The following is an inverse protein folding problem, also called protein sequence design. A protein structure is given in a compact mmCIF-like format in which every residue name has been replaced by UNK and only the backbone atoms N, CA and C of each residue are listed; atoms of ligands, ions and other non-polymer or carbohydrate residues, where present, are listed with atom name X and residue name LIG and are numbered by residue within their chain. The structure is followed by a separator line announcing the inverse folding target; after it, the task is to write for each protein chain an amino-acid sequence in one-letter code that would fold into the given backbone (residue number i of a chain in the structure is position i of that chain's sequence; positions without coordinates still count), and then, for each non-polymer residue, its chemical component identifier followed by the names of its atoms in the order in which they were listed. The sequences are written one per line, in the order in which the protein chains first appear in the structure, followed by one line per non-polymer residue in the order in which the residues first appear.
data_IF_109120011758
#
_entry.id   IF_109120011758
#
_cell.length_a   1.000
_cell.length_b   1.000
_cell.length_c   1.000
_cell.angle_alpha   90.00
_cell.angle_beta   90.00
_cell.angle_gamma   90.00
#
_symmetry.space_group_name_H-M   'P 1'
#
loop_
_entity.id
_entity.type
_entity.pdbx_description
1 polymer ?
#
# COMPACT_ATOMS: atom_id res chain seq x y z
N UNK A 1 -0.66 -7.84 -24.88
CA UNK A 1 -0.14 -8.80 -25.81
C UNK A 1 0.70 -9.11 -26.49
N UNK A 2 1.91 -9.93 -26.32
CA UNK A 2 2.62 -9.73 -27.30
C UNK A 2 2.53 -10.63 -28.59
N UNK A 3 2.39 -9.72 -29.59
CA UNK A 3 1.48 -10.20 -30.52
C UNK A 3 2.23 -11.38 -31.76
N UNK A 4 3.08 -11.87 -31.02
CA UNK A 4 3.87 -12.46 -31.59
C UNK A 4 4.22 -14.00 -30.72
N UNK A 5 3.54 -15.12 -31.21
CA UNK A 5 3.79 -16.15 -30.77
C UNK A 5 4.93 -16.90 -30.78
N UNK A 6 5.95 -16.47 -31.61
CA UNK A 6 7.12 -16.90 -31.94
C UNK A 6 7.82 -15.92 -32.00
N UNK A 7 9.46 -16.48 -32.07
CA UNK A 7 10.65 -15.89 -32.70
C UNK A 7 10.50 -15.65 -34.32
N UNK A 8 9.84 -16.17 -34.84
CA UNK A 8 9.78 -16.47 -36.74
C UNK A 8 8.65 -15.15 -37.06
N UNK A 9 7.15 -15.57 -36.16
CA UNK A 9 6.78 -14.51 -36.60
C UNK A 9 6.82 -12.84 -36.76
N UNK A 10 7.89 -12.64 -35.22
CA UNK A 10 8.52 -11.21 -35.67
C UNK A 10 9.68 -11.28 -36.30
N UNK A 11 10.49 -12.46 -37.25
CA UNK A 11 11.43 -11.86 -38.37
C UNK A 11 10.43 -11.81 -40.07
N UNK A 12 9.16 -12.50 -39.42
CA UNK A 12 8.26 -12.45 -40.91
C UNK A 12 7.88 -10.90 -41.09
N UNK A 13 7.26 -10.62 -39.82
CA UNK A 13 6.98 -8.91 -39.81
C UNK A 13 7.51 -8.43 -39.90
N UNK A 14 8.54 -8.29 -39.37
CA UNK A 14 10.31 -7.65 -39.27
C UNK A 14 10.77 -6.99 -40.93
N UNK A 15 10.48 -8.74 -42.12
CA UNK A 15 10.31 -8.67 -43.21
C UNK A 15 9.75 -7.37 -44.10
N UNK A 16 8.02 -7.76 -44.12
CA UNK A 16 6.92 -7.19 -44.33
C UNK A 16 7.63 -5.69 -44.27
N UNK A 17 7.82 -5.51 -42.99
CA UNK A 17 8.27 -4.05 -42.87
C UNK A 17 9.24 -3.14 -43.48
N UNK A 18 10.21 -4.12 -43.48
CA UNK A 18 11.76 -3.99 -44.31
C UNK A 18 11.23 -4.01 -45.84
N UNK A 19 10.36 -4.61 -46.06
CA UNK A 19 10.10 -4.98 -47.45
C UNK A 19 9.44 -3.00 -48.12
N UNK A 20 8.49 -2.76 -47.11
CA UNK A 20 7.92 -1.86 -47.24
C UNK A 20 8.12 -0.49 -47.30
N UNK A 21 9.30 -0.10 -46.20
CA UNK A 21 10.31 0.68 -46.19
C UNK A 21 10.85 1.11 -47.26
N UNK A 22 11.74 -0.28 -47.91
CA UNK A 22 12.28 0.13 -48.77
C UNK A 22 11.65 0.05 -50.35
N UNK A 23 10.82 -0.15 -50.60
CA UNK A 23 9.80 0.54 -51.76
C UNK A 23 9.72 1.87 -51.69
N UNK A 24 9.26 2.74 -50.11
CA UNK A 24 9.25 3.96 -50.50
C UNK A 24 10.16 4.96 -50.16
N UNK A 25 11.32 3.72 -49.87
CA UNK A 25 12.87 4.54 -50.23
C UNK A 25 13.25 4.74 -51.69
N UNK A 26 13.01 3.68 -52.59
CA UNK A 26 13.89 3.76 -53.92
C UNK A 26 12.58 3.69 -54.58
N UNK A 27 11.22 4.06 -54.66
CA UNK A 27 10.25 4.69 -55.29
C UNK A 27 9.77 3.88 -56.14
N UNK A 28 10.20 2.41 -56.11
CA UNK A 28 9.57 1.16 -56.22
C UNK A 28 8.04 1.11 -56.49
N UNK A 29 7.48 -0.28 -57.02
CA UNK A 29 6.45 -0.44 -56.56
C UNK A 29 6.29 -2.22 -56.04
N UNK A 30 5.98 -2.69 -54.92
CA UNK A 30 5.77 -3.09 -55.14
C UNK A 30 4.31 -4.34 -54.41
N UNK A 31 3.78 -5.42 -54.50
CA UNK A 31 2.38 -5.58 -54.06
C UNK A 31 2.68 -6.00 -53.01
N UNK A 32 1.36 -5.15 -51.92
CA UNK A 32 0.84 -6.17 -50.76
C UNK A 32 -0.37 -6.35 -50.98
N UNK A 33 -0.70 -7.41 -49.63
CA UNK A 33 -2.45 -7.69 -49.64
C UNK A 33 -2.46 -6.77 -48.56
N UNK A 34 -4.02 -7.24 -47.99
CA UNK A 34 -4.65 -6.60 -46.80
C UNK A 34 -3.77 -7.28 -45.71
N UNK A 35 -3.60 -8.38 -45.36
CA UNK A 35 -3.10 -8.91 -44.63
C UNK A 35 -1.55 -8.38 -43.86
N UNK A 36 -0.71 -8.18 -45.02
CA UNK A 36 0.45 -7.50 -45.20
C UNK A 36 0.62 -6.12 -44.66
N UNK A 37 -0.28 -5.52 -45.03
CA UNK A 37 -0.84 -3.96 -44.42
C UNK A 37 -0.30 -3.94 -42.98
N UNK A 38 -1.98 -4.68 -42.78
CA UNK A 38 -2.57 -4.97 -40.80
C UNK A 38 -1.24 -5.19 -40.77
N UNK A 39 -0.58 -6.29 -40.54
CA UNK A 39 0.86 -6.50 -39.85
C UNK A 39 1.55 -5.61 -39.66
N UNK A 40 2.10 -4.42 -41.11
CA UNK A 40 3.06 -3.04 -40.85
C UNK A 40 2.39 -2.03 -39.93
N UNK A 41 1.00 -2.10 -40.01
CA UNK A 41 0.52 -0.93 -39.22
C UNK A 41 0.06 -1.33 -37.90
N UNK A 42 0.21 -2.73 -37.56
CA UNK A 42 0.00 -3.25 -36.03
C UNK A 42 1.54 -2.79 -35.72
N UNK A 43 2.65 -2.91 -36.11
CA UNK A 43 4.07 -3.34 -36.06
C UNK A 43 4.38 -1.95 -35.57
N UNK A 44 4.07 -0.69 -36.17
CA UNK A 44 4.42 0.58 -35.81
C UNK A 44 3.49 1.12 -34.54
N UNK A 45 1.63 0.77 -34.94
CA UNK A 45 0.82 1.04 -33.51
C UNK A 45 1.50 0.57 -32.16
N UNK A 46 2.16 -1.02 -32.08
CA UNK A 46 3.45 -1.22 -30.71
C UNK A 46 4.03 -0.62 -30.35
N UNK A 47 4.69 -0.05 -31.56
CA UNK A 47 5.85 0.99 -30.92
C UNK A 47 5.39 2.34 -30.86
N UNK A 48 4.27 2.36 -30.78
CA UNK A 48 3.53 4.29 -30.47
C UNK A 48 4.56 4.70 -32.13
N UNK A 49 5.08 4.06 -33.29
CA UNK A 49 4.91 5.24 -33.94
C UNK A 49 4.18 5.38 -35.22
N UNK A 50 2.95 6.32 -34.62
CA UNK A 50 1.97 6.78 -35.22
C UNK A 50 1.79 7.48 -36.82
N UNK A 51 2.91 7.81 -36.80
CA UNK A 51 3.49 8.53 -38.20
C UNK A 51 3.54 7.63 -39.11
N UNK A 52 4.25 6.46 -38.91
CA UNK A 52 4.71 5.33 -39.80
C UNK A 52 3.46 4.74 -40.00
N UNK A 53 2.54 4.45 -39.21
CA UNK A 53 1.58 3.87 -38.92
C UNK A 53 0.63 4.88 -39.96
N UNK A 54 0.18 5.64 -39.85
CA UNK A 54 -0.54 6.99 -40.57
C UNK A 54 -0.28 6.31 -41.98
N UNK A 55 1.02 6.49 -42.40
CA UNK A 55 1.57 6.75 -43.53
C UNK A 55 1.50 4.97 -44.38
N UNK A 56 1.30 4.53 -43.67
CA UNK A 56 1.07 2.81 -44.18
C UNK A 56 -0.62 3.04 -44.71
N UNK A 57 -1.30 3.22 -43.65
CA UNK A 57 -2.84 3.11 -43.40
C UNK A 57 -3.28 4.02 -44.26
N UNK A 58 -3.07 4.73 -44.92
CA UNK A 58 -3.60 6.44 -46.05
C UNK A 58 -3.06 5.25 -47.45
N UNK A 59 -1.83 4.88 -47.65
CA UNK A 59 -1.25 4.41 -48.71
C UNK A 59 -2.20 2.93 -49.44
N UNK A 60 -2.34 2.39 -48.28
CA UNK A 60 -2.85 0.80 -47.74
C UNK A 60 -4.64 1.34 -48.49
N UNK A 61 -5.53 2.52 -48.20
CA UNK A 61 -6.57 2.24 -48.14
C UNK A 61 -7.17 3.20 -49.64
N UNK A 62 -5.98 3.78 -50.14
CA UNK A 62 -5.67 4.51 -51.41
C UNK A 62 -5.76 3.28 -52.64
N UNK A 63 -5.22 1.91 -52.26
CA UNK A 63 -5.35 1.02 -52.46
C UNK A 63 -6.60 0.23 -52.33
N UNK A 64 -6.95 -0.33 -51.69
CA UNK A 64 -8.03 -0.98 -50.99
C UNK A 64 -9.39 -0.13 -49.87
N UNK A 65 -9.80 0.71 -50.65
CA UNK A 65 -10.84 1.65 -49.72
C UNK A 65 -12.06 0.92 -49.28
N UNK A 66 -12.70 0.25 -49.33
CA UNK A 66 -13.34 -0.68 -48.89
C UNK A 66 -12.95 -1.88 -47.82
N UNK A 67 -11.66 -2.07 -47.34
CA UNK A 67 -11.20 -2.68 -46.63
C UNK A 67 -11.75 -2.35 -45.07
N UNK A 68 -12.31 -3.01 -44.44
CA UNK A 68 -13.17 -2.34 -43.04
C UNK A 68 -12.21 -2.45 -41.74
N UNK A 69 -11.20 -3.71 -41.91
CA UNK A 69 -9.59 -4.25 -41.13
C UNK A 69 -8.74 -2.59 -41.64
N UNK A 70 -8.53 -2.41 -42.33
CA UNK A 70 -7.97 -1.43 -42.56
C UNK A 70 -8.28 0.14 -42.31
N UNK A 71 -9.58 0.21 -42.04
CA UNK A 71 -10.07 1.61 -41.54
C UNK A 71 -10.58 1.69 -40.00
N UNK A 72 -10.49 0.10 -39.53
CA UNK A 72 -10.32 -0.14 -38.04
C UNK A 72 -8.87 0.67 -37.73
N UNK A 73 -7.92 -0.07 -38.32
CA UNK A 73 -6.50 0.19 -38.20
C UNK A 73 -6.55 1.57 -38.12
N UNK A 74 -7.18 2.26 -39.37
CA UNK A 74 -7.18 3.80 -39.35
C UNK A 74 -7.55 4.33 -37.79
N UNK A 75 -8.96 4.12 -37.68
CA UNK A 75 -9.66 4.23 -36.79
C UNK A 75 -8.20 4.37 -35.24
N UNK A 76 -7.84 3.22 -34.85
CA UNK A 76 -6.31 2.99 -34.08
C UNK A 76 -5.66 3.91 -34.36
N UNK A 77 -5.06 4.48 -35.36
CA UNK A 77 -4.19 5.35 -35.58
C UNK A 77 -4.78 7.00 -35.24
N UNK A 78 -5.57 6.94 -35.96
CA UNK A 78 -6.18 8.76 -35.05
C UNK A 78 -6.40 8.56 -33.36
N UNK A 79 -6.51 7.29 -32.96
CA UNK A 79 -6.64 7.50 -31.16
C UNK A 79 -5.51 7.48 -30.76
N UNK A 80 -4.79 7.17 -31.32
CA UNK A 80 -3.17 7.24 -31.20
C UNK A 80 -2.43 9.13 -31.47
N UNK A 81 -3.07 9.72 -32.62
CA UNK A 81 -3.18 11.01 -32.43
C UNK A 81 -4.22 11.83 -31.38
N UNK A 82 -5.16 11.06 -31.05
CA UNK A 82 -5.70 11.91 -30.15
C UNK A 82 -6.78 12.07 -30.42
N UNK A 83 -7.32 11.77 -31.65
CA UNK A 83 -8.22 12.11 -32.62
C UNK A 83 -9.47 11.99 -32.14
N UNK A 84 -10.10 11.95 -31.09
CA UNK A 84 -10.79 10.97 -30.67
C UNK A 84 -12.05 10.72 -31.58
N UNK A 85 -12.37 12.23 -31.31
CA UNK A 85 -13.91 12.57 -32.33
C UNK A 85 -14.12 12.55 -33.62
N UNK A 86 -12.78 12.78 -34.60
CA UNK A 86 -12.57 11.68 -35.69
C UNK A 86 -13.04 9.99 -35.90
N UNK A 87 -12.54 9.53 -35.06
CA UNK A 87 -12.21 8.16 -34.87
C UNK A 87 -13.37 7.45 -34.60
N UNK A 88 -14.13 8.71 -33.48
CA UNK A 88 -15.92 8.19 -33.57
C UNK A 88 -16.65 8.50 -34.53
N UNK A 89 -16.63 9.50 -35.24
CA UNK A 89 -17.22 9.11 -36.61
C UNK A 89 -16.88 8.39 -37.57
N UNK A 90 -15.48 7.84 -37.69
CA UNK A 90 -15.32 6.59 -38.60
C UNK A 90 -15.88 5.13 -37.89
N UNK A 91 -15.35 4.73 -36.79
CA UNK A 91 -16.02 3.95 -36.24
C UNK A 91 -17.61 3.67 -36.12
N UNK A 92 -18.25 4.64 -36.43
CA UNK A 92 -19.75 4.88 -36.45
C UNK A 92 -20.36 4.66 -37.48
N UNK A 93 -19.46 5.09 -38.46
CA UNK A 93 -19.33 4.73 -40.20
C UNK A 93 -19.96 3.04 -40.29
N UNK A 94 -18.49 2.56 -39.94
CA UNK A 94 -18.20 0.97 -40.11
C UNK A 94 -19.36 -0.12 -39.45
N UNK A 95 -19.45 0.73 -37.90
CA UNK A 95 -20.52 -0.29 -37.34
C UNK A 95 -22.22 -0.20 -38.34
N UNK A 96 -22.17 0.59 -39.03
CA UNK A 96 -23.72 0.67 -39.82
C UNK A 96 -23.82 -0.75 -40.78
N UNK A 97 -22.28 -1.45 -41.29
CA UNK A 97 -22.03 -2.34 -41.87
C UNK A 97 -21.97 -3.82 -41.23
N UNK A 98 -20.95 -3.55 -40.27
CA UNK A 98 -20.61 -5.02 -39.24
C UNK A 98 -20.88 -4.92 -37.51
N UNK A 99 -22.14 -4.37 -37.32
CA UNK A 99 -22.57 -4.19 -36.30
C UNK A 99 -21.88 -4.98 -34.83
N UNK A 100 -21.37 -6.46 -34.98
CA UNK A 100 -21.01 -7.49 -34.60
C UNK A 100 -19.88 -7.58 -34.46
N UNK A 101 -18.60 -6.87 -35.76
CA UNK A 101 -17.37 -7.51 -35.35
C UNK A 101 -16.61 -6.64 -33.86
N UNK A 102 -16.55 -7.39 -33.36
CA UNK A 102 -14.95 -7.43 -32.10
C UNK A 102 -14.67 -6.61 -32.01
N UNK A 103 -13.80 -6.30 -32.61
CA UNK A 103 -12.23 -5.56 -32.84
C UNK A 103 -12.76 -3.81 -33.08
N UNK A 104 -13.99 -3.86 -34.11
CA UNK A 104 -14.47 -2.29 -34.00
C UNK A 104 -15.33 -1.91 -32.20
N UNK A 105 -16.17 -2.87 -32.22
CA UNK A 105 -16.90 -2.93 -30.92
C UNK A 105 -15.70 -2.40 -29.58
N UNK A 106 -15.12 -2.61 -29.71
CA UNK A 106 -13.52 -2.43 -28.84
C UNK A 106 -13.12 -1.03 -29.10
N UNK A 107 -12.50 -0.92 -30.17
CA UNK A 107 -12.06 0.23 -30.42
C UNK A 107 -12.86 1.62 -30.10
N UNK A 108 -14.54 1.30 -30.26
CA UNK A 108 -15.60 1.96 -30.16
C UNK A 108 -15.59 2.13 -28.66
N UNK A 109 -15.51 0.87 -28.11
CA UNK A 109 -15.75 1.37 -26.43
C UNK A 109 -14.43 2.24 -25.74
N UNK A 110 -12.61 1.41 -26.15
CA UNK A 110 -11.99 2.87 -26.24
C UNK A 110 -11.88 4.04 -26.64
N UNK A 111 -12.67 4.33 -27.72
CA UNK A 111 -12.46 5.61 -28.09
C UNK A 111 -13.55 6.75 -27.07
N UNK A 112 -15.08 6.10 -26.88
CA UNK A 112 -15.69 6.69 -25.84
C UNK A 112 -15.31 6.89 -24.59
N UNK A 113 -14.26 5.90 -23.89
CA UNK A 113 -13.97 5.76 -22.78
C UNK A 113 -13.05 6.90 -22.66
N UNK A 114 -12.31 7.26 -23.87
CA UNK A 114 -11.44 8.01 -23.86
C UNK A 114 -11.80 9.90 -23.73
N UNK A 115 -13.24 9.75 -24.45
CA UNK A 115 -14.12 10.36 -24.15
C UNK A 115 -15.13 10.95 -23.03
N UNK A 116 -14.37 10.27 -22.12
CA UNK A 116 -15.16 10.11 -20.66
C UNK A 116 -16.56 9.71 -20.79
N UNK A 117 -16.81 9.16 -21.73
CA UNK A 117 -18.45 8.41 -22.30
C UNK A 117 -18.27 7.29 -21.30
N UNK A 118 -18.43 6.92 -20.18
CA UNK A 118 -18.24 5.52 -19.63
C UNK A 118 -19.49 4.79 -20.02
N UNK A 119 -20.85 5.33 -19.49
CA UNK A 119 -21.62 4.34 -19.85
C UNK A 119 -22.07 3.90 -20.84
N UNK A 120 -21.57 4.91 -22.17
CA UNK A 120 -21.25 4.16 -23.73
C UNK A 120 -20.38 3.49 -23.76
N UNK A 121 -19.22 3.41 -23.67
CA UNK A 121 -18.15 2.82 -23.34
C UNK A 121 -18.43 0.89 -22.62
N UNK A 122 -18.89 1.29 -21.77
CA UNK A 122 -19.44 -0.24 -21.02
C UNK A 122 -20.44 -1.14 -22.10
N UNK A 123 -21.68 -0.16 -22.18
CA UNK A 123 -22.83 -0.76 -23.42
C UNK A 123 -21.96 -1.02 -24.15
N UNK A 124 -21.16 -0.78 -25.22
CA UNK A 124 -20.10 -1.59 -25.93
C UNK A 124 -19.23 -2.16 -25.62
N UNK A 125 -18.35 -2.29 -24.73
CA UNK A 125 -18.16 -3.82 -24.36
C UNK A 125 -18.93 -4.95 -24.21
N UNK A 126 -20.18 -4.62 -23.45
CA UNK A 126 -20.77 -5.59 -23.30
C UNK A 126 -21.32 -6.55 -24.82
N UNK A 127 -21.57 -5.45 -25.59
CA UNK A 127 -22.01 -6.19 -26.93
C UNK A 127 -21.26 -7.11 -27.28
N UNK A 128 -19.98 -6.81 -26.72
CA UNK A 128 -18.63 -8.06 -27.45
C UNK A 128 -18.75 -9.83 -26.44
N UNK A 129 -19.25 -9.79 -25.12
CA UNK A 129 -19.38 -10.91 -25.12
C UNK A 129 -19.71 -11.93 -25.69
N UNK A 130 -20.96 -11.78 -26.22
CA UNK A 130 -21.84 -13.01 -27.03
C UNK A 130 -20.78 -13.43 -28.29
N UNK A 131 -20.16 -12.68 -28.68
CA UNK A 131 -19.36 -12.67 -30.25
C UNK A 131 -17.45 -12.69 -30.14
N UNK A 132 -17.50 -12.72 -28.87
CA UNK A 132 -16.01 -12.99 -28.72
C UNK A 132 -15.49 -14.24 -27.83
N UNK A 133 -14.15 -14.49 -29.09
CA UNK A 133 -13.37 -15.64 -28.10
C UNK A 133 -12.36 -15.07 -27.30
N UNK A 134 -12.44 -14.10 -27.02
CA UNK A 134 -11.37 -13.35 -25.70
C UNK A 134 -12.43 -12.31 -24.98
N UNK A 135 -13.14 -13.29 -24.21
CA UNK A 135 -13.79 -12.86 -22.88
C UNK A 135 -13.16 -12.01 -22.14
N UNK A 136 -11.97 -12.85 -21.47
CA UNK A 136 -11.30 -12.54 -20.35
C UNK A 136 -11.03 -10.63 -20.86
N UNK A 137 -10.53 -10.45 -21.89
CA UNK A 137 -10.24 -9.14 -22.49
C UNK A 137 -11.23 -8.01 -21.78
N UNK A 138 -12.43 -8.50 -22.90
CA UNK A 138 -13.56 -8.13 -22.48
C UNK A 138 -14.12 -7.30 -21.08
N UNK A 139 -14.07 -8.42 -20.57
CA UNK A 139 -14.32 -8.46 -19.25
C UNK A 139 -13.76 -7.19 -18.64
N UNK A 140 -12.16 -7.48 -18.69
CA UNK A 140 -11.16 -6.32 -18.09
C UNK A 140 -11.35 -5.30 -18.56
N UNK A 141 -11.79 -4.65 -19.93
CA UNK A 141 -12.05 -3.47 -20.14
C UNK A 141 -13.05 -2.80 -19.92
N UNK A 142 -14.53 -3.47 -19.51
CA UNK A 142 -15.81 -3.55 -18.40
C UNK A 142 -15.27 -3.18 -16.94
N UNK A 143 -14.14 -3.85 -16.82
CA UNK A 143 -14.17 -3.44 -15.06
C UNK A 143 -12.87 -2.33 -15.28
N UNK A 144 -12.20 -1.84 -15.69
CA UNK A 144 -11.50 -0.72 -16.07
C UNK A 144 -12.06 0.36 -16.04
N UNK A 145 -13.70 0.71 -16.88
CA UNK A 145 -14.63 1.19 -17.05
C UNK A 145 -15.17 2.18 -15.43
N UNK A 146 -15.76 1.17 -15.07
CA UNK A 146 -16.19 0.97 -13.74
C UNK A 146 -15.66 1.42 -12.69
N UNK A 147 -14.19 1.06 -12.57
CA UNK A 147 -13.44 1.63 -11.72
C UNK A 147 -13.27 2.66 -11.92
N UNK A 148 -12.83 3.56 -13.17
CA UNK A 148 -12.81 4.71 -13.65
C UNK A 148 -13.75 5.59 -12.70
N UNK A 149 -15.04 5.17 -13.18
CA UNK A 149 -16.35 5.72 -12.21
C UNK A 149 -16.45 5.32 -10.87
N UNK A 150 -15.45 5.21 -10.10
CA UNK A 150 -15.47 4.81 -8.70
C UNK A 150 -16.50 3.63 -8.51
N UNK A 151 -17.34 2.53 -8.94
CA UNK A 151 -18.07 2.22 -8.97
C UNK A 151 -17.45 0.27 -8.77
N UNK A 152 -16.65 0.22 -7.52
CA UNK A 152 -15.84 -0.54 -7.55
C UNK A 152 -16.78 -2.25 -7.00
N UNK A 153 -17.52 -2.20 -6.75
CA UNK A 153 -18.43 -3.57 -6.46
C UNK A 153 -18.55 -3.66 -8.23
N UNK A 154 -19.38 -3.14 -8.84
CA UNK A 154 -19.39 -3.44 -10.02
C UNK A 154 -18.31 -4.12 -10.93
N UNK A 155 -17.02 -3.44 -10.75
CA UNK A 155 -15.48 -3.19 -11.23
C UNK A 155 -14.89 -4.82 -10.56
N UNK A 156 -15.07 -5.02 -9.17
CA UNK A 156 -15.35 -6.64 -8.83
C UNK A 156 -15.52 -7.61 -9.27
N UNK A 157 -16.94 -7.48 -9.77
CA UNK A 157 -17.42 -8.63 -10.31
C UNK A 157 -16.84 -8.67 -11.65
N UNK A 158 -16.36 -7.96 -12.44
CA UNK A 158 -15.62 -8.28 -13.78
C UNK A 158 -14.52 -8.39 -13.86
N UNK A 159 -13.86 -7.96 -12.66
CA UNK A 159 -12.72 -8.53 -12.70
C UNK A 159 -12.11 -9.90 -12.32
N UNK A 160 -13.47 -10.23 -11.54
CA UNK A 160 -13.75 -11.86 -10.94
C UNK A 160 -14.21 -12.88 -11.97
N UNK A 161 -14.89 -12.07 -13.49
CA UNK A 161 -14.97 -13.03 -14.61
C UNK A 161 -13.83 -12.97 -15.19
N UNK A 162 -13.33 -12.28 -16.14
CA UNK A 162 -12.02 -11.93 -15.94
C UNK A 162 -10.75 -13.19 -16.04
N UNK A 163 -10.32 -12.74 -14.34
CA UNK A 163 -9.94 -14.05 -13.71
C UNK A 163 -10.44 -15.72 -13.60
N UNK A 164 -12.03 -15.32 -13.62
CA UNK A 164 -12.14 -16.92 -13.72
C UNK A 164 -12.09 -17.43 -15.10
N UNK A 165 -11.77 -16.90 -16.39
CA UNK A 165 -11.34 -17.14 -17.81
C UNK A 165 -10.10 -17.12 -17.85
N UNK A 166 -8.91 -16.28 -17.43
CA UNK A 166 -7.88 -16.07 -17.57
C UNK A 166 -7.31 -15.87 -16.32
N UNK A 167 -6.94 -16.96 -15.23
CA UNK A 167 -6.48 -16.75 -13.62
C UNK A 167 -4.97 -15.94 -14.00
N UNK A 168 -4.20 -16.40 -14.59
CA UNK A 168 -2.86 -15.68 -14.83
C UNK A 168 -2.86 -14.31 -14.99
N UNK A 169 -4.03 -13.60 -15.19
CA UNK A 169 -4.04 -11.84 -15.88
C UNK A 169 -3.90 -11.56 -14.62
N UNK A 170 -2.46 -10.92 -15.04
CA UNK A 170 -1.59 -9.62 -13.75
C UNK A 170 -2.03 -8.61 -13.54
N UNK A 171 -2.35 -7.96 -14.55
CA UNK A 171 -3.00 -6.91 -14.59
C UNK A 171 -4.87 -7.04 -13.53
N UNK A 172 -5.50 -7.71 -14.40
CA UNK A 172 -6.82 -8.24 -13.38
C UNK A 172 -6.95 -8.29 -11.77
N UNK A 173 -5.41 -9.24 -11.49
CA UNK A 173 -5.13 -9.49 -10.19
C UNK A 173 -4.49 -8.09 -9.77
N UNK A 174 -3.88 -7.51 -9.93
CA UNK A 174 -3.54 -6.27 -9.76
C UNK A 174 -4.37 -5.09 -9.56
N UNK A 175 -5.78 -5.40 -10.68
CA UNK A 175 -6.58 -4.07 -10.34
C UNK A 175 -7.85 -4.61 -9.59
N UNK A 176 -8.08 -5.63 -9.29
CA UNK A 176 -8.90 -6.31 -8.62
C UNK A 176 -8.47 -6.27 -6.95
N UNK A 177 -7.07 -6.24 -6.70
CA UNK A 177 -6.82 -6.04 -4.98
C UNK A 177 -7.19 -4.69 -5.24
N UNK A 178 -6.83 -3.65 -5.95
CA UNK A 178 -7.15 -2.30 -5.55
C UNK A 178 -8.30 -1.85 -5.50
N UNK A 179 -9.26 -2.53 -6.10
CA UNK A 179 -11.02 -2.61 -5.82
C UNK A 179 -11.09 -3.07 -4.40
N UNK A 180 -10.69 -4.07 -3.96
CA UNK A 180 -10.82 -4.99 -3.15
C UNK A 180 -10.32 -3.54 -1.43
N UNK A 181 -9.08 -3.19 -1.83
CA UNK A 181 -8.76 -1.99 -0.97
C UNK A 181 -9.30 -0.67 -0.84
N UNK A 182 -9.93 -0.55 -1.97
CA UNK A 182 -11.07 0.95 -1.72
C UNK A 182 -12.35 0.60 -1.14
N UNK A 183 -12.80 -0.79 -1.16
CA UNK A 183 -14.00 -1.33 -0.57
C UNK A 183 -13.48 -1.61 0.85
N UNK A 184 -12.42 -2.12 1.43
CA UNK A 184 -12.15 -3.02 2.60
C UNK A 184 -12.93 -3.83 2.56
N UNK A 185 -12.82 -4.92 1.81
CA UNK A 185 -13.66 -6.12 1.12
C UNK A 185 -12.49 -7.34 1.50
N UNK A 186 -11.71 -7.30 2.44
CA UNK A 186 -10.82 -8.58 2.30
C UNK A 186 -11.37 -10.32 2.28
N UNK A 187 -12.75 -10.31 3.67
CA UNK A 187 -13.20 -11.20 2.97
C UNK A 187 -13.74 -12.39 1.98
N UNK A 188 -14.35 -10.82 0.80
CA UNK A 188 -14.96 -11.28 -0.23
C UNK A 188 -13.40 -11.60 -0.94
N UNK A 189 -12.27 -11.15 -1.38
CA UNK A 189 -11.07 -11.45 -1.83
C UNK A 189 -10.66 -13.01 -1.37
N UNK A 190 -10.52 -13.09 0.02
CA UNK A 190 -10.68 -14.54 0.31
C UNK A 190 -11.29 -15.51 -0.17
N UNK A 191 -12.24 -15.47 0.01
CA UNK A 191 -13.27 -16.58 -0.82
C UNK A 191 -13.47 -16.48 -1.91
N UNK A 192 -12.81 -15.47 -2.65
CA UNK A 192 -12.63 -15.21 -3.92
C UNK A 192 -11.43 -15.98 -4.60
N UNK A 193 -10.52 -15.47 -4.12
CA UNK A 193 -9.06 -16.10 -4.33
C UNK A 193 -8.93 -17.88 -3.78
N UNK A 194 -9.55 -18.02 -3.03
CA UNK A 194 -9.88 -19.52 -2.06
C UNK A 194 -10.66 -20.70 -3.40
N UNK A 195 -11.61 -20.28 -3.99
CA UNK A 195 -11.98 -20.71 -5.29
C UNK A 195 -11.27 -21.05 -6.13
N UNK A 196 -10.73 -19.94 -6.35
CA UNK A 196 -9.71 -19.78 -7.87
C UNK A 196 -8.63 -20.42 -7.88
N UNK A 197 -8.04 -20.28 -6.77
CA UNK A 197 -6.78 -21.88 -6.36
C UNK A 197 -7.49 -23.26 -6.49
N UNK A 198 -8.47 -23.49 -6.11
CA UNK A 198 -9.57 -24.95 -6.71
C UNK A 198 -9.29 -25.07 -7.72
N UNK A 199 -9.28 -24.01 -9.14
CA UNK A 199 -9.15 -24.44 -9.99
C UNK A 199 -7.97 -24.02 -10.94
N UNK A 200 -6.93 -23.26 -10.71
CA UNK A 200 -5.46 -22.47 -10.56
C UNK A 200 -4.40 -22.84 -9.84
N UNK A 201 -4.05 -23.94 -8.87
CA UNK A 201 -3.45 -24.23 -7.68
C UNK A 201 -1.94 -23.83 -7.76
N UNK A 202 -1.59 -23.47 -9.22
CA UNK A 202 0.19 -23.74 -9.78
C UNK A 202 0.25 -22.34 -10.10
N UNK A 203 -0.53 -21.44 -9.88
CA UNK A 203 -0.65 -20.04 -10.34
C UNK A 203 0.18 -19.24 -8.68
N UNK A 204 1.37 -18.85 -8.43
CA UNK A 204 1.79 -18.54 -7.35
C UNK A 204 1.14 -16.65 -7.61
N UNK A 205 1.05 -16.12 -8.17
CA UNK A 205 0.58 -14.79 -8.02
C UNK A 205 -1.46 -14.98 -7.23
N UNK A 206 -2.10 -15.51 -7.69
CA UNK A 206 -3.09 -15.99 -6.95
C UNK A 206 -3.09 -16.64 -5.15
N UNK A 207 -2.10 -17.13 -4.96
CA UNK A 207 -1.39 -17.48 -3.42
C UNK A 207 -0.97 -16.22 -2.84
N UNK A 208 -0.07 -15.68 -3.40
CA UNK A 208 0.05 -14.20 -3.00
C UNK A 208 -0.59 -13.10 -2.28
N UNK A 209 -1.74 -12.99 -3.79
CA UNK A 209 -3.00 -12.11 -3.45
C UNK A 209 -3.69 -12.61 -2.38
N UNK A 210 -3.84 -13.66 -1.94
CA UNK A 210 -4.84 -14.67 -1.21
C UNK A 210 -3.75 -14.47 0.66
N UNK A 211 -2.49 -14.65 0.29
CA UNK A 211 -1.53 -14.01 1.37
C UNK A 211 -1.76 -12.71 2.22
N UNK A 212 -1.76 -11.83 0.65
CA UNK A 212 -1.76 -10.41 1.19
C UNK A 212 -3.19 -9.79 1.59
N UNK A 213 -5.00 -10.66 1.55
CA UNK A 213 -6.13 -10.38 1.94
C UNK A 213 -5.53 -10.94 3.45
N UNK A 214 -5.41 -11.87 3.58
CA UNK A 214 -5.31 -12.71 5.32
C UNK A 214 -4.11 -11.63 5.94
N UNK A 215 -3.24 -11.10 5.61
CA UNK A 215 -2.51 -9.92 5.83
C UNK A 215 -3.48 -9.09 6.59
N UNK A 216 -3.82 -8.49 5.59
CA UNK A 216 -4.74 -7.06 5.85
C UNK A 216 -5.99 -7.74 7.05
N UNK A 217 -6.26 -8.86 7.10
CA UNK A 217 -7.14 -8.97 8.39
C UNK A 217 -6.67 -10.16 9.60
N UNK A 218 -4.85 -9.56 9.21
CA UNK A 218 -4.15 -9.43 10.70
C UNK A 218 -3.91 -11.37 10.79
N UNK A 219 -4.37 -12.13 10.00
CA UNK A 219 -4.45 -13.67 10.09
C UNK A 219 -3.16 -14.08 9.76
N UNK A 220 -1.53 -13.96 10.28
CA UNK A 220 -0.61 -13.57 9.99
C UNK A 220 -0.23 -15.17 9.37
N UNK A 221 -0.70 -16.37 9.94
CA UNK A 221 -0.19 -17.65 9.89
C UNK A 221 -0.85 -18.49 8.85
N UNK A 222 -1.70 -17.79 7.97
CA UNK A 222 -2.50 -18.41 6.91
C UNK A 222 -1.87 -17.51 6.00
N UNK A 223 -1.59 -16.54 6.16
CA UNK A 223 -0.83 -15.38 5.08
C UNK A 223 0.56 -16.46 5.05
N UNK A 224 1.45 -16.41 5.94
CA UNK A 224 2.55 -17.18 6.05
C UNK A 224 2.69 -19.15 4.97
N UNK A 225 1.20 -19.64 5.13
CA UNK A 225 1.10 -20.71 4.41
C UNK A 225 0.36 -20.42 3.02
N UNK A 226 0.36 -19.19 2.81
CA UNK A 226 -0.10 -18.84 1.53
C UNK A 226 1.14 -18.46 0.72
N UNK A 227 2.04 -17.63 1.25
CA UNK A 227 3.19 -17.29 0.54
C UNK A 227 4.32 -18.83 0.37
N UNK A 228 4.36 -19.32 1.43
CA UNK A 228 4.70 -20.84 1.15
C UNK A 228 4.22 -21.43 0.23
N UNK A 229 3.25 -21.29 -0.28
CA UNK A 229 2.20 -22.15 -1.38
C UNK A 229 2.61 -21.42 -2.60
N UNK A 230 3.28 -19.73 -2.75
CA UNK A 230 3.59 -19.02 -3.37
C UNK A 230 4.92 -19.39 -4.42
N UNK A 231 5.61 -19.66 -3.22
CA UNK A 231 7.48 -19.95 -2.85
C UNK A 231 7.52 -21.58 -3.23
N UNK A 232 6.23 -22.08 -3.09
CA UNK A 232 6.81 -23.40 -3.51
C UNK A 232 6.43 -23.57 -5.49
N UNK A 233 5.78 -23.11 -5.88
CA UNK A 233 6.01 -22.81 -7.19
C UNK A 233 6.59 -21.76 -7.84
N UNK A 234 6.92 -20.69 -7.44
CA UNK A 234 8.02 -19.57 -8.06
C UNK A 234 9.29 -19.31 -6.69
N UNK A 235 9.91 -20.17 -6.29
CA UNK A 235 11.25 -20.10 -5.82
C UNK A 235 11.98 -18.70 -5.80
N UNK A 236 11.65 -17.84 -6.93
CA UNK A 236 12.48 -17.10 -7.37
C UNK A 236 11.68 -15.35 -6.88
N UNK A 237 10.15 -15.53 -6.22
CA UNK A 237 9.35 -14.35 -5.86
C UNK A 237 10.00 -13.75 -4.48
N UNK A 238 10.66 -12.86 -5.06
CA UNK A 238 11.11 -11.65 -3.81
C UNK A 238 9.76 -11.30 -3.22
N UNK A 239 9.34 -10.48 -4.03
CA UNK A 239 8.14 -10.11 -2.69
C UNK A 239 7.61 -11.14 -2.44
N UNK A 240 7.14 -12.46 -2.33
CA UNK A 240 6.60 -13.22 -1.25
C UNK A 240 7.58 -14.01 -0.45
N UNK A 241 8.61 -13.58 -0.42
CA UNK A 241 9.50 -13.98 1.13
C UNK A 241 9.44 -12.45 1.66
N UNK A 242 9.44 -11.45 1.08
CA UNK A 242 9.50 -9.96 2.08
C UNK A 242 8.24 -9.80 2.67
N UNK A 243 7.14 -10.16 2.23
CA UNK A 243 5.65 -10.06 2.91
C UNK A 243 5.29 -11.45 3.81
N UNK A 244 6.22 -12.54 3.67
CA UNK A 244 5.87 -13.54 4.77
C UNK A 244 6.70 -13.14 5.92
N UNK A 245 7.84 -12.54 5.73
CA UNK A 245 8.67 -11.98 6.56
C UNK A 245 8.34 -10.92 7.31
N UNK A 246 7.40 -10.46 6.67
CA UNK A 246 6.45 -8.52 7.27
C UNK A 246 5.65 -9.83 8.42
N UNK A 247 4.68 -10.70 7.69
CA UNK A 247 3.50 -11.68 8.52
C UNK A 247 4.58 -12.36 9.56
N UNK A 248 5.73 -12.67 9.72
CA UNK A 248 5.96 -13.34 10.68
C UNK A 248 6.23 -12.38 11.84
N UNK A 249 7.11 -11.54 11.45
CA UNK A 249 7.31 -10.24 11.96
C UNK A 249 6.23 -9.51 13.10
N UNK A 250 4.96 -9.25 12.53
CA UNK A 250 3.90 -8.80 12.60
C UNK A 250 2.95 -10.09 13.94
N UNK A 251 3.36 -11.34 13.56
CA UNK A 251 2.98 -12.00 14.41
C UNK A 251 3.58 -12.00 15.77
N UNK A 252 5.05 -11.92 15.52
CA UNK A 252 5.58 -11.27 16.85
C UNK A 252 7.11 -12.29 16.46
N UNK A 253 7.08 -13.33 15.68
CA UNK A 253 8.26 -14.50 15.45
C UNK A 253 9.35 -14.15 14.79
N UNK A 254 9.86 -13.04 15.78
CA UNK A 254 10.98 -12.39 14.82
C UNK A 254 12.39 -13.20 14.59
N UNK A 255 12.50 -14.03 15.08
CA UNK A 255 13.67 -15.12 14.54
C UNK A 255 13.47 -15.90 12.97
N UNK A 256 11.92 -16.44 12.97
CA UNK A 256 11.65 -17.30 11.67
C UNK A 256 11.65 -15.65 10.65
N UNK A 257 10.99 -14.22 11.02
CA UNK A 257 11.13 -13.67 10.03
C UNK A 257 12.85 -13.08 9.25
N UNK A 258 13.50 -12.83 10.43
CA UNK A 258 14.83 -12.64 10.11
C UNK A 258 15.40 -13.69 8.90
N UNK A 259 15.29 -14.77 9.52
CA UNK A 259 15.44 -16.54 8.78
C UNK A 259 14.82 -16.68 6.96
N UNK A 260 13.67 -15.58 7.18
CA UNK A 260 12.92 -15.28 5.90
C UNK A 260 13.30 -13.80 5.14
N UNK A 261 13.69 -13.23 5.16
CA UNK A 261 14.40 -11.74 4.91
C UNK A 261 15.82 -12.43 4.32
N UNK A 262 16.55 -12.69 5.26
CA UNK A 262 17.61 -13.48 4.38
C UNK A 262 17.88 -14.15 3.08
N UNK A 263 16.72 -15.30 3.71
CA UNK A 263 16.77 -16.57 2.19
C UNK A 263 15.97 -14.93 1.03
N UNK A 264 15.52 -14.45 1.44
CA UNK A 264 15.43 -13.51 -0.23
C UNK A 264 16.47 -12.59 -0.18
N UNK A 265 17.59 -12.66 0.13
CA UNK A 265 19.09 -12.01 -0.34
C UNK A 265 19.54 -12.89 -1.28
N UNK A 266 18.90 -14.06 -1.28
CA UNK A 266 19.82 -14.98 -2.06
C UNK A 266 19.02 -14.57 -3.78
N UNK A 267 18.32 -13.91 -3.93
CA UNK A 267 17.13 -13.62 -5.04
C UNK A 267 17.29 -12.79 -5.08
N UNK A 268 17.38 -11.08 -4.28
CA UNK A 268 16.95 -9.74 -4.78
C UNK A 268 18.09 -9.19 -3.96
N UNK A 269 18.77 -8.02 -4.38
CA UNK A 269 19.58 -7.79 -3.59
C UNK A 269 19.03 -6.93 -2.47
N UNK A 270 19.39 -7.17 -1.47
CA UNK A 270 18.57 -6.10 -0.45
C UNK A 270 18.57 -4.77 -0.27
N UNK A 271 17.70 -4.04 -0.41
CA UNK A 271 17.64 -2.36 -0.52
C UNK A 271 17.59 -2.05 0.74
N UNK A 272 17.25 -0.94 1.45
CA UNK A 272 17.56 -0.33 2.65
C UNK A 272 16.38 -0.58 3.63
N UNK A 273 15.07 -0.69 2.95
CA UNK A 273 14.46 -0.83 3.72
C UNK A 273 14.08 -2.29 3.89
N UNK A 274 14.40 -3.36 3.54
CA UNK A 274 14.70 -4.42 4.27
C UNK A 274 15.49 -4.95 4.81
N UNK A 275 16.98 -4.41 4.87
CA UNK A 275 17.97 -4.06 5.98
C UNK A 275 17.27 -3.54 7.46
N UNK A 276 16.42 -2.38 7.33
CA UNK A 276 15.50 -1.73 8.69
C UNK A 276 14.69 -2.87 9.45
N UNK A 277 13.78 -3.34 8.16
CA UNK A 277 13.14 -4.64 8.91
C UNK A 277 13.74 -5.48 9.39
N UNK A 278 14.74 -6.24 8.87
CA UNK A 278 16.14 -6.86 9.68
C UNK A 278 16.43 -6.63 10.86
N UNK A 279 17.01 -4.86 10.79
CA UNK A 279 17.26 -4.67 12.23
C UNK A 279 16.50 -4.50 13.16
N UNK A 280 15.05 -4.35 13.01
CA UNK A 280 13.78 -4.13 13.91
C UNK A 280 14.00 -5.60 14.23
N UNK A 281 13.81 -6.25 13.77
CA UNK A 281 13.24 -7.72 14.17
C UNK A 281 14.69 -8.06 15.27
N UNK A 282 15.91 -7.73 14.93
CA UNK A 282 16.80 -7.96 16.04
C UNK A 282 16.83 -7.00 17.58
N UNK A 283 15.77 -5.75 17.25
CA UNK A 283 15.78 -5.08 18.33
C UNK A 283 14.88 -5.46 19.05
N UNK A 284 13.48 -5.93 18.14
CA UNK A 284 12.52 -6.62 19.45
C UNK A 284 12.92 -7.73 19.67
N UNK A 285 14.00 -7.83 19.67
CA UNK A 285 14.67 -9.75 20.15
C UNK A 285 15.90 -9.13 21.60
N UNK A 286 16.06 -7.63 21.56
CA UNK A 286 17.49 -7.62 22.27
C UNK A 286 18.67 -7.30 22.32
N UNK A 287 18.51 -8.18 20.92
CA UNK A 287 19.74 -8.50 20.01
C UNK A 287 20.79 -6.76 19.73
N UNK A 288 20.80 -5.85 20.55
CA UNK A 288 20.92 -4.38 19.75
C UNK A 288 22.16 -4.64 19.01
N UNK A 289 23.20 -5.27 19.27
CA UNK A 289 24.89 -5.08 18.59
C UNK A 289 24.13 -5.67 17.25
N UNK A 290 23.20 -6.67 16.85
CA UNK A 290 23.00 -6.96 15.67
C UNK A 290 22.24 -5.92 14.71
N UNK A 291 21.05 -5.67 15.58
CA UNK A 291 19.96 -4.27 15.32
C UNK A 291 20.70 -3.56 14.94
N UNK A 292 21.59 -2.44 15.41
CA UNK A 292 22.85 -1.84 14.78
C UNK A 292 23.46 -2.01 13.17
N UNK A 293 23.98 -3.25 13.62
CA UNK A 293 24.78 -3.93 11.98
C UNK A 293 23.69 -3.52 11.29
N UNK A 294 22.57 -4.08 10.86
CA UNK A 294 21.86 -4.05 10.07
C UNK A 294 20.94 -2.39 9.74
N UNK A 295 20.35 -1.66 10.50
CA UNK A 295 20.51 -0.32 10.28
C UNK A 295 21.37 0.56 9.63
N UNK A 296 22.77 0.24 10.24
CA UNK A 296 24.23 0.65 9.59
C UNK A 296 23.81 0.57 8.26
N UNK A 297 23.47 -0.69 7.65
CA UNK A 297 23.89 -1.02 6.34
C UNK A 297 22.77 -0.48 5.35
N UNK A 298 21.41 -0.21 6.09
CA UNK A 298 20.09 0.71 5.67
C UNK A 298 20.81 1.55 5.17
N UNK A 299 21.23 2.67 6.54
CA UNK A 299 21.92 3.95 6.42
C UNK A 299 22.91 4.53 5.15
N UNK A 300 23.77 3.00 5.25
CA UNK A 300 24.77 3.28 3.97
C UNK A 300 24.30 3.22 2.69
N UNK A 301 23.15 2.92 2.71
CA UNK A 301 22.32 2.92 1.35
C UNK A 301 21.77 3.86 1.06
N UNK A 302 21.22 4.93 2.23
CA UNK A 302 19.97 5.60 1.79
C UNK A 302 20.37 6.23 3.65
N UNK A 303 21.34 7.56 3.31
CA UNK A 303 21.51 8.09 4.85
C UNK A 303 20.34 9.43 5.19
N UNK A 304 19.54 9.60 4.65
CA UNK A 304 18.16 10.93 4.61
C UNK A 304 17.20 9.35 5.06
N UNK A 305 17.20 8.44 5.43
CA UNK A 305 16.29 7.04 5.62
C UNK A 305 16.09 7.32 7.34
N UNK A 306 15.58 8.28 7.96
CA UNK A 306 15.66 8.67 9.53
C UNK A 306 14.84 7.69 10.21
N UNK A 307 14.29 6.29 9.92
CA UNK A 307 13.43 5.35 10.33
C UNK A 307 14.74 4.58 11.12
N UNK A 308 15.47 4.35 10.12
CA UNK A 308 16.88 3.55 10.17
C UNK A 308 18.00 4.32 11.51
N UNK A 309 18.04 5.67 11.47
CA UNK A 309 18.83 6.80 12.62
C UNK A 309 17.97 6.31 13.89
N UNK A 310 16.75 6.53 14.20
CA UNK A 310 16.05 6.26 15.04
C UNK A 310 16.06 4.78 15.59
N UNK A 311 16.53 3.69 14.73
CA UNK A 311 16.56 2.24 14.90
C UNK A 311 17.98 1.92 15.94
N UNK A 312 18.86 2.30 15.44
CA UNK A 312 20.20 2.99 15.99
C UNK A 312 20.23 3.51 17.29
N UNK A 313 19.71 4.84 17.51
CA UNK A 313 19.24 5.20 18.71
C UNK A 313 18.80 4.43 19.95
N UNK A 314 17.06 3.64 19.45
CA UNK A 314 17.11 2.68 20.13
C UNK A 314 18.02 1.62 20.64
N UNK A 315 18.26 1.28 19.79
CA UNK A 315 19.84 -0.18 20.18
C UNK A 315 20.66 0.29 20.93
N UNK A 316 21.29 1.72 20.68
CA UNK A 316 22.53 2.08 20.97
C UNK A 316 21.46 2.43 22.68
N UNK A 317 20.81 2.76 22.65
CA UNK A 317 20.55 3.25 24.08
C UNK A 317 19.72 1.51 25.08
N UNK A 318 19.21 0.92 24.53
CA UNK A 318 19.64 -0.44 25.12
C UNK A 318 20.85 -0.88 25.56
N UNK A 319 21.71 -0.59 24.94
CA UNK A 319 22.82 -0.97 25.26
C UNK A 319 23.62 -0.07 26.31
N UNK A 320 22.95 0.96 27.31
CA UNK A 320 23.32 1.70 27.91
C UNK A 320 24.21 2.52 27.62
N UNK A 321 24.36 3.18 25.41
CA UNK A 321 25.09 3.84 25.14
C UNK A 321 24.46 5.12 24.76
N UNK A 322 24.49 6.11 26.10
CA UNK A 322 22.81 6.95 25.37
C UNK A 322 23.68 8.18 24.75
N UNK A 323 24.87 8.38 25.12
CA UNK A 323 25.48 9.72 24.06
C UNK A 323 25.17 9.24 22.69
N UNK A 324 25.54 8.27 22.09
CA UNK A 324 25.74 7.83 20.64
C UNK A 324 24.11 7.06 20.70
N UNK A 325 23.01 6.95 20.81
CA UNK A 325 21.97 7.36 21.29
C UNK A 325 21.61 8.32 21.16
N UNK A 326 21.68 9.24 21.79
CA UNK A 326 21.27 10.72 21.19
C UNK A 326 21.84 11.35 20.74
N UNK A 327 23.50 11.22 19.37
CA UNK A 327 23.70 11.54 18.33
C UNK A 327 22.83 10.60 17.30
N UNK A 328 22.19 9.79 17.45
CA UNK A 328 21.26 9.03 16.23
C UNK A 328 20.03 9.43 16.73
N UNK A 329 19.50 9.62 17.30
CA UNK A 329 17.93 10.68 17.17
C UNK A 329 17.94 11.82 16.63
N UNK A 330 19.16 12.71 16.98
CA UNK A 330 19.40 14.23 16.61
C UNK A 330 19.20 13.86 15.40
N UNK A 331 20.19 13.25 14.75
CA UNK A 331 19.90 13.04 13.43
C UNK A 331 19.09 12.75 12.46
N UNK A 332 17.86 11.70 13.34
CA UNK A 332 16.53 11.12 12.86
C UNK A 332 15.44 12.57 12.65
N UNK A 333 15.51 13.17 13.71
CA UNK A 333 15.00 14.12 14.31
C UNK A 333 15.25 15.70 12.60
N UNK A 334 16.74 15.63 12.86
CA UNK A 334 17.18 16.66 11.71
C UNK A 334 16.43 16.29 10.14
N UNK A 335 16.44 15.06 9.93
CA UNK A 335 15.73 14.68 8.90
C UNK A 335 14.70 14.79 8.51
N UNK A 336 13.64 14.45 9.50
CA UNK A 336 12.28 14.65 9.67
C UNK A 336 11.98 14.84 11.11
N UNK A 337 11.29 16.05 10.91
CA UNK A 337 11.22 17.05 12.30
C UNK A 337 9.26 16.62 12.73
N UNK A 338 8.74 16.40 11.72
CA UNK A 338 7.25 16.17 12.24
C UNK A 338 6.75 14.62 12.92
N UNK A 339 7.93 13.84 12.64
CA UNK A 339 7.38 12.56 13.17
C UNK A 339 7.33 12.62 15.11
N UNK A 340 5.86 12.33 15.45
CA UNK A 340 6.42 12.63 17.23
C UNK A 340 7.16 11.36 17.94
N UNK A 341 7.22 10.05 17.26
CA UNK A 341 8.29 9.05 18.08
C UNK A 341 9.42 9.53 18.27
N UNK A 342 9.55 10.00 17.31
CA UNK A 342 11.67 10.88 17.51
C UNK A 342 11.69 11.70 18.49
N UNK A 343 10.73 12.94 18.31
CA UNK A 343 10.89 13.98 19.49
C UNK A 343 10.60 12.86 21.14
N UNK A 344 9.35 11.91 21.22
CA UNK A 344 9.67 10.86 22.10
C UNK A 344 10.84 10.22 22.91
N UNK A 345 11.47 9.36 21.71
CA UNK A 345 12.45 8.79 22.07
C UNK A 345 13.51 10.04 22.08
N UNK A 346 13.74 11.00 21.74
CA UNK A 346 15.14 11.90 21.77
C UNK A 346 14.76 12.10 23.74
N UNK A 347 13.72 12.71 24.23
CA UNK A 347 12.96 13.34 25.65
C UNK A 347 13.37 11.96 25.92
N UNK A 348 13.26 10.46 25.95
CA UNK A 348 13.93 9.36 26.64
C UNK A 348 14.93 9.17 27.08
N UNK A 349 15.69 9.35 26.25
CA UNK A 349 17.16 9.51 26.25
C UNK A 349 17.91 11.03 26.55
N UNK A 350 17.55 12.16 26.60
CA UNK A 350 17.52 12.83 27.12
C UNK A 350 17.34 13.00 28.70
N UNK A 351 16.60 12.57 29.23
CA UNK A 351 15.96 12.45 30.51
C UNK A 351 17.23 11.51 31.28
N UNK A 352 17.53 10.17 30.46
CA UNK A 352 18.30 9.12 30.98
C UNK A 352 19.62 9.85 31.45
N UNK A 353 19.93 10.71 30.61
CA UNK A 353 21.38 11.59 29.98
C UNK A 353 21.34 12.87 31.41
N UNK A 354 20.22 13.06 31.98
CA UNK A 354 20.27 14.10 32.73
C UNK A 354 20.08 15.53 32.22
N UNK A 355 19.65 15.60 30.91
CA UNK A 355 19.37 16.65 30.31
C UNK A 355 17.65 16.93 30.01
N UNK A 356 17.35 17.18 31.38
CA UNK A 356 16.01 17.32 31.47
C UNK A 356 15.23 18.25 31.13
N UNK A 357 15.97 19.51 30.80
CA UNK A 357 14.96 20.63 30.50
C UNK A 357 14.90 21.01 28.67
N UNK A 358 15.87 20.14 27.86
CA UNK A 358 15.71 19.26 26.24
C UNK A 358 14.89 18.32 26.77
N UNK A 359 14.87 17.22 27.82
CA UNK A 359 13.96 16.30 27.67
C UNK A 359 12.36 16.64 27.97
N UNK A 360 12.27 17.78 28.50
CA UNK A 360 10.54 18.39 28.76
C UNK A 360 10.18 19.23 27.06
N UNK A 361 11.07 20.28 26.27
CA UNK A 361 11.14 20.57 25.05
C UNK A 361 10.94 19.23 24.06
N UNK A 362 11.46 18.28 24.70
CA UNK A 362 11.62 17.48 23.44
C UNK A 362 10.20 16.45 23.47
N UNK A 363 9.73 16.32 24.65
CA UNK A 363 8.07 15.53 24.83
C UNK A 363 7.30 16.68 24.68
N UNK A 364 6.92 18.01 25.22
CA UNK A 364 6.59 18.72 24.43
C UNK A 364 6.16 19.17 22.67
N UNK A 365 7.16 18.68 22.55
CA UNK A 365 7.01 18.97 20.52
C UNK A 365 6.46 17.80 20.31
N UNK A 366 6.86 16.25 20.53
CA UNK A 366 5.73 15.01 20.22
C UNK A 366 4.59 15.69 20.62
N UNK A 367 3.81 16.05 21.76
CA UNK A 367 2.51 15.85 22.06
C UNK A 367 2.17 17.35 20.87
N UNK A 368 2.76 18.11 20.51
CA UNK A 368 2.44 19.05 19.70
C UNK A 368 1.67 18.47 17.64
N UNK A 369 2.91 17.86 18.05
CA UNK A 369 3.21 16.81 16.81
C UNK A 369 1.72 15.94 16.37
N UNK A 370 1.34 15.23 17.35
CA UNK A 370 0.26 14.37 17.87
C UNK A 370 -0.68 14.73 19.39
N UNK A 371 -1.67 15.91 18.36
CA UNK A 371 -2.32 16.19 19.54
C UNK A 371 -3.34 15.23 20.09
N UNK A 372 -3.87 14.36 19.49
CA UNK A 372 -4.79 13.34 19.85
C UNK A 372 -4.65 12.28 20.61
N UNK A 373 -2.89 11.97 20.90
CA UNK A 373 -2.41 10.61 21.45
C UNK A 373 -2.61 11.46 23.19
N UNK A 374 -3.71 10.63 23.77
CA UNK A 374 -3.70 10.51 25.14
C UNK A 374 -2.14 9.87 25.68
N UNK A 375 -2.21 9.03 25.65
CA UNK A 375 -0.54 8.10 26.00
C UNK A 375 0.75 9.27 26.25
N UNK A 376 0.73 9.59 25.41
CA UNK A 376 2.02 11.36 24.59
C UNK A 376 1.77 12.05 26.26
N UNK A 377 0.51 12.91 25.39
CA UNK A 377 0.09 13.65 26.82
C UNK A 377 0.29 13.44 28.62
N UNK A 378 -0.12 11.63 28.84
CA UNK A 378 -0.21 11.36 30.09
C UNK A 378 1.53 11.12 30.40
N UNK A 379 2.26 10.87 29.47
CA UNK A 379 3.87 10.77 29.71
C UNK A 379 4.70 12.12 29.81
N UNK A 380 4.25 13.14 28.80
CA UNK A 380 4.49 14.34 29.51
C UNK A 380 4.00 14.88 30.74
N UNK A 381 3.04 14.46 31.28
CA UNK A 381 2.35 15.16 32.12
C UNK A 381 3.75 14.04 33.80
N UNK A 382 3.99 12.89 33.77
CA UNK A 382 4.62 12.11 33.94
C UNK A 382 5.68 12.50 34.46
N UNK A 383 6.43 13.11 33.38
CA UNK A 383 7.90 13.63 33.26
C UNK A 383 7.98 14.84 33.63
N UNK A 384 6.61 15.78 33.35
CA UNK A 384 6.69 17.10 34.63
C UNK A 384 6.75 16.68 36.26
N UNK A 385 5.82 15.80 36.38
CA UNK A 385 5.82 15.48 37.75
C UNK A 385 6.90 14.97 37.94
N UNK A 386 7.85 14.16 37.78
CA UNK A 386 9.12 13.59 37.91
C UNK A 386 9.83 14.57 38.27
N UNK A 387 10.05 15.85 37.88
CA UNK A 387 11.44 16.86 38.04
C UNK A 387 10.64 18.17 38.06
N UNK A 388 9.51 18.79 37.73
CA UNK A 388 9.16 20.22 37.95
C UNK A 388 8.23 20.16 39.63
N UNK A 389 8.08 21.46 39.39
CA UNK A 389 7.60 21.96 40.43
C UNK A 389 6.17 21.58 40.00
N UNK A 390 5.25 21.08 41.50
CA UNK A 390 3.44 21.66 41.08
C UNK A 390 2.80 22.13 40.98
N UNK A 391 3.07 23.75 40.54
CA UNK A 391 2.24 24.97 39.67
C UNK A 391 2.18 24.35 38.62
N UNK A 392 3.49 24.12 37.51
CA UNK A 392 3.52 24.00 36.10
C UNK A 392 2.88 22.45 35.60
N UNK A 393 2.89 21.02 36.57
CA UNK A 393 2.42 20.15 36.33
C UNK A 393 0.59 20.33 36.58
N UNK A 394 0.20 21.22 37.34
CA UNK A 394 -1.39 21.47 37.84
C UNK A 394 -1.85 22.52 36.42
N UNK A 395 -0.76 23.20 35.68
CA UNK A 395 -1.55 24.38 34.18
C UNK A 395 -1.33 22.92 33.07
N UNK A 396 -0.24 22.39 32.96
CA UNK A 396 -0.40 21.29 32.22
C UNK A 396 -1.59 20.32 32.07
N UNK A 397 -1.71 20.30 33.33
CA UNK A 397 -2.57 19.06 33.67
C UNK A 397 -4.17 19.54 33.30
N UNK A 398 -3.82 21.03 33.26
CA UNK A 398 -5.56 21.39 33.45
C UNK A 398 -5.70 21.57 31.61
N UNK A 399 -4.92 22.30 30.98
CA UNK A 399 -4.66 22.15 29.55
C UNK A 399 -5.00 20.86 29.06
N UNK A 400 -4.54 19.77 29.69
CA UNK A 400 -4.77 18.71 28.83
C UNK A 400 -6.10 17.81 29.23
N UNK A 401 -7.05 18.39 30.30
CA UNK A 401 -8.47 18.02 30.46
C UNK A 401 -9.02 18.62 30.14
N UNK A 402 -8.89 19.73 29.62
CA UNK A 402 -9.70 20.46 28.39
C UNK A 402 -9.39 20.22 27.09
N UNK A 403 -8.73 19.38 26.66
CA UNK A 403 -7.89 18.68 25.34
C UNK A 403 -9.08 17.50 25.28
N UNK A 404 -8.33 16.75 26.29
CA UNK A 404 -9.02 15.25 26.62
C UNK A 404 -10.12 15.25 27.62
N UNK A 405 -11.44 15.93 27.25
CA UNK A 405 -12.49 16.58 28.11
C UNK A 405 -13.17 14.67 28.70
N UNK A 406 -13.30 14.00 29.64
CA UNK A 406 -13.75 13.13 30.09
C UNK A 406 -13.21 11.58 29.89
N UNK A 407 -12.13 12.20 29.88
CA UNK A 407 -11.19 11.21 30.13
C UNK A 407 -10.35 10.60 31.44
N UNK A 408 -11.41 9.36 31.59
CA UNK A 408 -10.48 8.57 32.85
C UNK A 408 -9.57 8.44 33.33
N UNK A 409 -8.71 8.38 32.37
CA UNK A 409 -7.48 8.19 33.02
C UNK A 409 -6.57 9.25 33.42
N UNK A 410 -6.83 10.53 32.76
CA UNK A 410 -6.49 12.48 33.29
C UNK A 410 -7.28 12.15 34.89
N UNK A 411 -8.40 11.84 35.10
CA UNK A 411 -9.06 12.07 36.35
C UNK A 411 -8.00 10.92 37.90
N UNK A 412 -7.95 9.78 36.69
CA UNK A 412 -6.77 8.66 37.64
C UNK A 412 -5.26 9.67 37.85
N UNK A 413 -5.39 10.03 37.00
CA UNK A 413 -4.01 10.97 37.01
C UNK A 413 -4.17 12.01 38.17
N UNK A 414 -5.00 12.86 37.89
CA UNK A 414 -5.09 14.34 38.77
C UNK A 414 -5.43 13.87 40.18
N UNK A 415 -6.02 12.73 40.05
CA UNK A 415 -6.74 12.01 41.65
C UNK A 415 -4.95 11.76 42.33
N UNK A 416 -4.36 11.06 42.12
CA UNK A 416 -2.82 10.44 42.13
C UNK A 416 -2.07 11.83 42.89
N UNK A 417 -1.86 12.77 41.59
CA UNK A 417 -1.41 13.99 42.04
C UNK A 417 -1.45 14.91 42.85
N UNK A 418 -3.57 14.92 43.28
CA UNK A 418 -4.01 15.82 44.33
C UNK A 418 -3.73 15.08 45.79
N UNK A 419 -3.64 13.79 45.52
CA UNK A 419 -3.37 12.87 46.85
C UNK A 419 -1.37 13.47 47.44
N UNK A 420 -0.67 13.21 46.45
CA UNK A 420 0.45 13.42 46.62
C UNK A 420 0.87 15.12 47.18
N UNK A 421 -0.14 16.09 46.95
CA UNK A 421 0.25 16.98 47.44
C UNK A 421 -0.11 17.40 49.07
N UNK A 422 -0.98 16.36 49.30
CA UNK A 422 -2.03 16.60 50.71
C UNK A 422 -3.37 16.43 50.28
N UNK A 423 -3.84 17.16 49.19
CA UNK A 423 -5.36 17.88 48.67
C UNK A 423 -6.35 17.12 48.66
N UNK A 424 -6.60 15.84 49.88
CA UNK A 424 -7.01 14.70 50.23
C UNK A 424 -8.60 15.16 49.75
N UNK A 425 -9.26 15.58 50.49
CA UNK A 425 -10.62 16.01 50.01
C UNK A 425 -11.14 16.01 48.56
N UNK A 426 -10.40 16.76 48.07
CA UNK A 426 -10.38 17.26 46.10
C UNK A 426 -9.66 15.81 45.75
N UNK A 427 -8.88 15.32 45.92
CA UNK A 427 -8.19 13.30 45.18
C UNK A 427 -9.50 12.81 45.64
N UNK A 428 -9.94 12.68 46.55
CA UNK A 428 -11.02 11.71 46.60
C UNK A 428 -12.76 12.21 45.77
N UNK A 429 -12.77 13.41 45.88
CA UNK A 429 -13.79 13.61 44.91
C UNK A 429 -13.73 13.37 43.43
N UNK A 430 -12.43 13.60 43.05
CA UNK A 430 -11.86 13.68 42.04
C UNK A 430 -12.02 12.12 41.67
N UNK A 431 -11.53 11.05 42.63
CA UNK A 431 -11.54 9.24 42.27
C UNK A 431 -12.83 9.06 42.27
N UNK A 432 -13.89 9.61 43.17
CA UNK A 432 -15.38 9.19 42.74
C UNK A 432 -15.61 9.34 41.67
N UNK A 433 -15.55 10.45 41.03
CA UNK A 433 -15.42 11.06 39.29
C UNK A 433 -14.87 9.93 38.40
N UNK A 434 -13.70 9.37 38.50
CA UNK A 434 -13.07 8.49 37.91
C UNK A 434 -13.81 7.73 37.84
N UNK A 435 -13.77 7.14 39.02
CA UNK A 435 -15.10 5.28 39.33
C UNK A 435 -16.17 5.35 38.55
N UNK A 436 -16.98 6.65 38.95
CA UNK A 436 -17.90 6.84 37.88
C UNK A 436 -18.37 6.52 36.27
N UNK A 437 -16.70 7.17 35.97
CA UNK A 437 -16.75 6.95 33.96
C UNK A 437 -16.50 5.68 34.07
N UNK A 438 -14.87 5.52 34.64
CA UNK A 438 -14.50 4.05 34.13
C UNK A 438 -14.40 3.13 35.75
N UNK A 439 -14.57 2.35 36.06
CA UNK A 439 -14.29 1.48 37.26
C UNK A 439 -13.57 0.90 37.14
N UNK A 440 -13.40 -0.33 35.70
CA UNK A 440 -12.36 -1.04 35.14
C UNK A 440 -10.89 -0.58 35.78
N UNK A 441 -10.62 0.77 35.19
CA UNK A 441 -8.98 1.72 35.25
C UNK A 441 -8.94 1.79 36.71
N UNK A 442 -9.50 1.64 37.40
CA UNK A 442 -9.48 2.00 39.32
C UNK A 442 -7.33 2.09 39.26
N UNK A 443 -7.79 0.80 38.77
CA UNK A 443 -5.64 0.53 38.95
C UNK A 443 -4.83 0.80 38.58
N UNK A 444 -4.98 1.96 37.64
CA UNK A 444 -4.05 2.84 37.30
C UNK A 444 -3.96 3.70 38.17
N UNK A 445 -4.41 4.22 39.29
CA UNK A 445 -4.15 4.67 40.27
C UNK A 445 -2.64 4.53 41.26
N UNK A 446 -2.60 3.16 41.33
CA UNK A 446 -1.52 2.63 41.72
C UNK A 446 -0.50 2.75 40.74
N UNK A 447 -0.61 2.54 39.70
CA UNK A 447 0.88 2.69 39.15
C UNK A 447 1.05 4.44 38.95
N UNK A 448 0.64 5.56 39.31
CA UNK A 448 0.89 6.91 39.34
C UNK A 448 0.91 7.29 40.67
N UNK A 449 0.68 6.59 41.53
CA UNK A 449 0.80 6.61 43.10
C UNK A 449 1.04 5.37 44.01
N UNK A 450 2.11 4.78 44.01
CA UNK A 450 1.78 3.26 44.41
C UNK A 450 1.64 3.37 46.16
N UNK A 451 1.66 4.55 46.64
CA UNK A 451 1.27 4.66 48.12
C UNK A 451 -0.16 4.59 48.32
N UNK A 452 -0.71 4.66 47.09
CA UNK A 452 -2.05 4.84 47.38
C UNK A 452 -2.66 3.10 47.66
N UNK A 453 -1.64 1.90 47.22
CA UNK A 453 -2.00 0.48 48.00
C UNK A 453 -2.41 0.76 49.52
N UNK A 454 -1.66 1.29 50.41
CA UNK A 454 -1.85 1.42 51.93
C UNK A 454 -3.02 2.56 52.34
N UNK A 455 -3.35 2.90 50.87
CA UNK A 455 -4.75 3.79 51.49
C UNK A 455 -6.10 3.64 51.89
N UNK A 456 -6.65 3.20 52.98
CA UNK A 456 -7.87 2.60 53.24
C UNK A 456 -9.04 3.60 52.72
N UNK A 457 -9.26 4.49 52.57
CA UNK A 457 -10.47 5.67 52.13
C UNK A 457 -10.43 5.43 50.71
N UNK A 458 -9.03 5.22 49.78
CA UNK A 458 -9.69 4.90 48.54
C UNK A 458 -9.98 3.55 48.12
N UNK A 459 -9.29 2.09 49.13
CA UNK A 459 -9.63 0.94 48.88
C UNK A 459 -11.11 0.68 49.53
N UNK A 460 -12.27 1.60 50.48
CA UNK A 460 -13.42 1.46 50.67
C UNK A 460 -13.77 2.19 49.21
N UNK A 461 -13.97 3.10 48.80
CA UNK A 461 -14.38 3.87 47.69
C UNK A 461 -14.09 2.60 46.62
N UNK A 462 -12.82 1.92 46.41
CA UNK A 462 -12.71 1.34 45.48
C UNK A 462 -14.19 0.04 45.74
N UNK A 463 -14.11 -0.59 46.69
CA UNK A 463 -14.95 -1.56 47.00
C UNK A 463 -16.62 -1.32 47.41
N UNK A 464 -16.88 -0.10 47.49
CA UNK A 464 -18.34 0.54 47.09
C UNK A 464 -18.82 0.88 45.42
N UNK A 465 -17.83 0.64 44.69
CA UNK A 465 -18.21 0.96 43.52
C UNK A 465 -17.70 -0.45 42.60
N UNK A 466 -17.57 -1.25 43.03
CA UNK A 466 -17.82 -2.63 42.78
C UNK A 466 -18.66 -3.91 42.85
N UNK A 467 -19.39 -3.61 41.47
CA UNK A 467 -20.61 -3.96 40.93
C UNK A 467 -20.69 -5.96 41.44
#
# INVERSE_FOLDING_TARGET
MDFFESSDDRREVMNKVTRFESMLANQENYYFDCEEFQDIIEYYLLRSEFKQAENVVEYSLNLHPTSIDLKILKTQVLVGFLHYKEALDLVEEIELYEPYNVDLLLVKGTVLSKLKMSDRAIACFKRCIDHSDYNDEVYHFIASEYQRIQEYNESIRYFKLCLKTNPENESALHDLNMCFECTNNYTGAIEFYTHLIDKSPYCESIWFNLAGAYSRLEKWLKAVDCYDYALAINPQFASAYFNKANALASFGDFESAIKVYKESFEHEDPNFITYSYVGECYERLKKFEKGILFYKKAICQNEDYAEAWLGVAICQDGLGNSNEAYASITKAIELDKENPDFWYTASEIEERLGYIDDSIISMKKAVELDETDLALSLDYLLLLERHLNSSIVEEALIDTIEKFSGSSALLYFKTAFLLKQGKYNQGYQCFEQALNVDYQSHEKIFSYYPKAKDNQNLLELIDLYRD
#
